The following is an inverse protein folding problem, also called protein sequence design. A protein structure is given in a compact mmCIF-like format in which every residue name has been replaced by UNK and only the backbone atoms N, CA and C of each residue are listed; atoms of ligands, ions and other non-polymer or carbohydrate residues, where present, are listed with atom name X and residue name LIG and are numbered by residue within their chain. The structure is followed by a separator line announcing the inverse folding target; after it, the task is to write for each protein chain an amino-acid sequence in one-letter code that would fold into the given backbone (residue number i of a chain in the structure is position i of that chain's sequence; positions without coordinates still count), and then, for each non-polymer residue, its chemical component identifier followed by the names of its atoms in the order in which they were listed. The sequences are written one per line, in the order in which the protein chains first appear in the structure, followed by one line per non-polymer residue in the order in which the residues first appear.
data_IF_470349480336
#
_entry.id   IF_470349480336
#
_cell.length_a   1.000
_cell.length_b   1.000
_cell.length_c   1.000
_cell.angle_alpha   90.00
_cell.angle_beta   90.00
_cell.angle_gamma   90.00
#
_symmetry.space_group_name_H-M   'P 1'
#
loop_
_entity.id
_entity.type
_entity.pdbx_description
1 polymer ?
#
# COMPACT_ATOMS: atom_id res chain seq x y z
N UNK A 1 8.50 17.10 7.69
CA UNK A 1 8.52 16.03 6.60
C UNK A 1 10.29 15.09 6.23
N UNK A 2 10.86 15.43 6.17
CA UNK A 2 12.19 15.12 5.82
C UNK A 2 12.61 13.89 6.97
N UNK A 3 12.55 13.60 7.91
CA UNK A 3 12.50 12.97 9.28
C UNK A 3 11.90 11.58 8.73
N UNK A 4 10.13 11.95 8.40
CA UNK A 4 9.42 10.74 8.05
C UNK A 4 9.74 10.00 6.99
N UNK A 5 10.36 11.08 5.94
CA UNK A 5 11.10 10.25 4.63
C UNK A 5 11.69 9.23 5.19
N UNK A 6 13.18 9.69 5.69
CA UNK A 6 13.89 8.29 5.88
C UNK A 6 13.61 7.17 7.04
N UNK A 7 12.57 8.12 7.71
CA UNK A 7 12.03 6.60 8.36
C UNK A 7 11.54 5.19 7.79
N UNK A 8 10.63 5.72 6.75
CA UNK A 8 9.49 4.82 6.07
C UNK A 8 10.83 4.28 5.07
N UNK A 9 11.85 5.20 4.41
CA UNK A 9 12.69 4.47 3.77
C UNK A 9 13.40 3.23 4.10
N UNK A 10 13.72 3.42 5.15
CA UNK A 10 14.95 2.34 6.03
C UNK A 10 13.52 1.03 6.56
N UNK A 11 12.52 1.63 6.90
CA UNK A 11 11.48 0.13 7.25
C UNK A 11 11.53 -1.15 6.65
N UNK A 12 11.66 -1.21 5.37
CA UNK A 12 11.89 -2.69 4.19
C UNK A 12 12.98 -2.89 4.88
N UNK A 13 14.53 -2.41 5.68
CA UNK A 13 15.37 -3.15 6.12
C UNK A 13 14.93 -4.05 7.35
N UNK A 14 13.76 -3.80 7.84
CA UNK A 14 13.46 -4.28 9.11
C UNK A 14 11.71 -5.04 9.35
N UNK A 15 11.03 -5.10 8.23
CA UNK A 15 9.85 -5.59 7.82
C UNK A 15 9.91 -6.62 6.72
N UNK A 16 9.89 -7.89 6.85
CA UNK A 16 9.78 -8.99 5.89
C UNK A 16 8.53 -8.80 5.02
N UNK A 17 7.76 -8.02 5.32
CA UNK A 17 6.45 -7.44 4.53
C UNK A 17 5.93 -6.32 4.77
N UNK A 18 4.58 -5.54 4.00
CA UNK A 18 4.16 -4.96 4.48
C UNK A 18 2.67 -4.26 4.42
N UNK A 19 1.58 -4.73 5.19
CA UNK A 19 0.44 -4.42 4.99
C UNK A 19 -0.45 -2.86 5.24
N UNK A 20 -0.89 -2.66 3.96
CA UNK A 20 -1.38 -1.27 3.72
C UNK A 20 -3.10 -0.84 4.29
N UNK A 21 -3.56 -0.11 5.38
CA UNK A 21 -4.75 0.41 6.01
C UNK A 21 -4.87 1.69 6.22
N UNK A 22 -5.64 2.27 5.51
CA UNK A 22 -6.81 3.25 5.60
C UNK A 22 -5.62 4.59 4.83
N UNK A 23 -4.94 5.63 5.61
CA UNK A 23 -4.50 6.54 4.98
C UNK A 23 -4.97 7.76 4.71
N UNK A 24 -4.43 8.92 4.63
CA UNK A 24 -4.95 10.34 4.02
C UNK A 24 -4.71 10.32 2.50
N UNK A 25 -5.87 10.95 2.00
CA UNK A 25 -6.10 10.79 0.22
C UNK A 25 -5.62 12.36 -0.40
N UNK A 26 -6.04 13.26 0.43
CA UNK A 26 -5.51 14.59 0.32
C UNK A 26 -4.54 15.44 1.24
N UNK A 27 -3.78 16.55 0.35
CA UNK A 27 -2.49 17.30 0.19
C UNK A 27 -3.46 18.04 1.53
N UNK A 28 -2.47 18.51 2.77
CA UNK A 28 -2.14 19.33 3.63
C UNK A 28 -2.87 20.55 2.56
N UNK A 29 -3.72 21.21 3.11
CA UNK A 29 -3.76 22.71 2.41
C UNK A 29 -4.87 23.62 3.96
N UNK A 30 -5.03 24.45 3.49
CA UNK A 30 -5.89 25.92 4.68
C UNK A 30 -7.23 25.26 4.82
N UNK A 31 -8.02 24.50 3.46
CA UNK A 31 -9.04 23.55 3.40
C UNK A 31 -9.07 22.36 4.32
N UNK A 32 -7.93 21.97 4.42
CA UNK A 32 -7.52 20.44 4.76
C UNK A 32 -6.43 20.22 5.60
N UNK A 33 -6.68 20.88 6.51
CA UNK A 33 -5.19 21.26 7.39
C UNK A 33 -4.88 19.87 8.22
N UNK A 34 -5.71 18.50 8.33
CA UNK A 34 -5.07 17.75 8.33
C UNK A 34 -5.10 16.64 7.54
N UNK A 35 -5.03 17.31 6.40
CA UNK A 35 -3.95 16.29 5.52
C UNK A 35 -2.55 15.33 5.03
N UNK A 36 -2.33 15.20 3.81
CA UNK A 36 -1.13 14.23 3.93
C UNK A 36 0.28 15.57 3.82
N UNK A 37 1.27 15.30 4.25
CA UNK A 37 2.54 16.18 3.75
C UNK A 37 3.55 15.82 2.65
N UNK A 38 3.69 16.58 1.73
CA UNK A 38 5.02 15.83 0.66
C UNK A 38 4.43 15.89 -0.23
N UNK A 39 4.98 15.16 -1.21
CA UNK A 39 4.58 15.00 -2.62
C UNK A 39 2.95 14.34 -2.48
N UNK A 40 3.48 12.73 -2.12
CA UNK A 40 2.40 12.08 -1.92
C UNK A 40 2.10 10.97 -0.46
N UNK A 41 0.67 10.95 -0.27
CA UNK A 41 0.60 10.18 1.05
C UNK A 41 1.89 8.90 1.52
N UNK A 42 2.21 9.15 3.01
CA UNK A 42 3.44 8.37 3.53
C UNK A 42 2.87 6.72 2.86
N UNK A 43 1.57 6.41 2.86
CA UNK A 43 1.55 4.42 2.70
C UNK A 43 1.88 4.75 1.28
N UNK A 44 1.83 5.32 0.52
CA UNK A 44 2.27 5.48 -0.89
C UNK A 44 3.80 5.07 -0.96
N UNK A 45 4.23 6.00 -0.28
CA UNK A 45 5.84 5.98 0.23
C UNK A 45 6.29 4.39 0.42
N UNK A 46 5.66 4.03 1.75
CA UNK A 46 5.75 2.99 2.47
C UNK A 46 5.98 1.83 0.95
N UNK A 47 4.53 1.70 0.24
CA UNK A 47 4.25 0.50 -0.69
C UNK A 47 5.51 0.81 -1.66
N UNK A 48 5.85 1.80 -2.46
CA UNK A 48 7.16 2.38 -3.22
C UNK A 48 8.22 1.40 -2.37
N UNK A 49 8.71 1.57 -1.40
CA UNK A 49 10.01 1.11 -0.70
C UNK A 49 10.02 -0.74 -0.41
N UNK A 50 8.72 -1.22 0.15
CA UNK A 50 8.41 -2.36 0.01
C UNK A 50 8.74 -3.00 -1.03
N UNK A 51 8.11 -2.43 -2.33
CA UNK A 51 8.15 -3.24 -3.65
C UNK A 51 9.62 -2.78 -4.05
N UNK A 52 10.12 -1.62 -4.16
CA UNK A 52 11.72 -1.65 -4.07
C UNK A 52 12.61 -2.61 -4.05
N UNK A 53 12.15 -3.02 -2.48
CA UNK A 53 12.83 -4.03 -1.72
C UNK A 53 12.37 -5.29 -2.30
N UNK A 54 11.59 -5.50 -3.37
CA UNK A 54 11.05 -6.65 -3.58
C UNK A 54 9.76 -7.33 -2.80
N UNK A 55 9.84 -6.91 -1.40
CA UNK A 55 9.14 -7.40 -0.33
C UNK A 55 7.41 -7.49 -0.51
N UNK A 56 6.65 -8.66 -0.30
CA UNK A 56 5.25 -8.64 -0.05
C UNK A 56 4.54 -7.64 -0.07
N UNK A 57 3.62 -6.71 -0.29
CA UNK A 57 3.04 -5.96 -0.18
C UNK A 57 1.10 -6.25 -0.09
N UNK A 58 0.65 -6.67 1.26
CA UNK A 58 -0.53 -6.60 1.67
C UNK A 58 -1.50 -5.16 1.65
N UNK A 59 -2.77 -5.11 0.56
CA UNK A 59 -3.17 -3.96 0.83
C UNK A 59 -4.86 -4.01 1.14
N UNK A 60 -5.57 -4.03 2.05
CA UNK A 60 -6.18 -3.87 2.96
C UNK A 60 -7.24 -2.54 2.89
N UNK A 61 -7.67 -2.51 1.05
CA UNK A 61 -8.83 -1.25 0.54
C UNK A 61 -9.76 -0.64 1.45
N UNK A 62 -10.92 -2.25 2.15
CA UNK A 62 -11.90 -1.67 2.43
C UNK A 62 -11.80 -0.86 3.67
N UNK A 63 -10.83 -0.68 4.31
CA UNK A 63 -10.52 0.35 5.62
C UNK A 63 -10.69 2.12 5.00
N UNK A 64 -10.89 2.39 3.55
CA UNK A 64 -10.76 3.32 3.15
C UNK A 64 -9.40 3.83 2.63
N UNK A 65 -9.48 5.58 2.57
CA UNK A 65 -8.37 6.25 2.45
C UNK A 65 -7.44 5.82 1.32
N UNK A 66 -6.09 6.06 1.67
CA UNK A 66 -4.96 6.29 0.50
C UNK A 66 -4.75 4.49 -0.09
N UNK A 67 -5.03 3.47 0.83
CA UNK A 67 -5.54 2.32 0.85
C UNK A 67 -5.99 1.12 -0.31
N UNK A 68 -7.31 2.37 -0.06
CA UNK A 68 -8.61 1.87 -1.01
C UNK A 68 -8.02 2.62 -2.58
N UNK A 69 -7.90 3.56 -2.38
CA UNK A 69 -6.82 4.57 -3.79
C UNK A 69 -5.89 3.03 -4.12
N UNK A 70 -5.17 3.35 -3.48
CA UNK A 70 -3.95 2.50 -4.84
C UNK A 70 -4.57 0.66 -4.65
N UNK A 71 -5.50 -0.05 -3.84
CA UNK A 71 -6.09 -0.93 -4.31
C UNK A 71 -7.19 -1.44 -5.37
N UNK A 72 -7.74 0.23 -5.98
CA UNK A 72 -8.18 0.46 -7.21
C UNK A 72 -7.66 0.62 -8.33
N UNK A 73 -6.44 1.26 -8.34
CA UNK A 73 -5.38 1.21 -8.92
C UNK A 73 -5.01 0.35 -9.63
N UNK A 74 -4.81 -1.13 -8.51
CA UNK A 74 -4.17 -2.10 -9.20
C UNK A 74 -5.43 -3.09 -9.31
N UNK A 75 -6.52 -2.32 -9.64
CA UNK A 75 -7.81 -3.43 -9.62
C UNK A 75 -7.73 -4.71 -9.10
N UNK A 76 -7.52 -4.37 -7.62
CA UNK A 76 -7.45 -5.49 -6.65
C UNK A 76 -9.06 -5.23 -5.82
N UNK A 77 -9.98 -3.86 -6.05
CA UNK A 77 -11.20 -3.94 -5.64
C UNK A 77 -11.54 -2.64 -6.09
N UNK A 78 -12.43 -3.32 -7.27
CA UNK A 78 -12.93 -2.13 -8.67
C UNK A 78 -13.95 -1.12 -7.63
N UNK A 79 -14.56 -1.79 -6.91
CA UNK A 79 -15.83 -1.18 -6.65
C UNK A 79 -15.75 -0.58 -5.33
N UNK A 80 -14.32 -0.24 -5.23
CA UNK A 80 -13.85 0.46 -3.56
C UNK A 80 -14.45 1.53 -3.70
N UNK A 81 -15.20 2.57 -2.60
CA UNK A 81 -15.80 4.01 -2.64
C UNK A 81 -14.68 4.62 -2.38
N UNK A 82 -14.13 5.17 -3.25
CA UNK A 82 -12.99 6.06 -3.27
C UNK A 82 -13.50 7.20 -4.21
N UNK A 83 -13.45 8.69 -3.73
CA UNK A 83 -13.68 9.74 -4.02
C UNK A 83 -13.16 10.76 -5.38
N UNK A 84 -13.66 11.21 -5.85
CA UNK A 84 -13.04 11.46 -7.39
C UNK A 84 -12.14 12.54 -6.84
N UNK A 85 -12.35 13.43 -5.96
CA UNK A 85 -11.29 14.38 -5.51
C UNK A 85 -9.78 13.35 -5.10
N UNK A 86 -9.78 12.51 -4.64
CA UNK A 86 -8.81 11.81 -4.14
C UNK A 86 -8.09 11.13 -5.39
N UNK A 87 -8.84 10.99 -6.42
CA UNK A 87 -7.92 10.66 -7.49
C UNK A 87 -7.58 11.68 -8.13
N UNK A 88 -8.45 12.56 -8.38
CA UNK A 88 -7.74 13.84 -9.08
C UNK A 88 -6.24 14.47 -8.53
N UNK A 89 -6.34 13.94 -7.07
CA UNK A 89 -5.21 14.58 -6.27
C UNK A 89 -3.71 13.63 -7.08
N UNK A 90 -3.92 12.71 -7.69
CA UNK A 90 -2.88 12.03 -7.86
C UNK A 90 -2.12 12.76 -9.29
N UNK A 91 -3.04 12.98 -10.09
CA UNK A 91 -2.49 13.51 -11.66
C UNK A 91 -2.22 15.07 -11.11
N UNK A 92 -2.56 15.67 -9.79
CA UNK A 92 -1.74 17.40 -9.27
C UNK A 92 -0.10 17.40 -9.35
N UNK A 93 0.19 16.35 -9.12
CA UNK A 93 1.21 16.08 -8.48
C UNK A 93 2.09 15.09 -9.27
N UNK A 94 3.31 15.41 -10.26
CA UNK A 94 4.25 14.72 -11.12
C UNK A 94 4.54 13.66 -10.67
N UNK A 95 5.00 13.81 -8.78
CA UNK A 95 5.66 12.62 -8.55
C UNK A 95 4.90 11.51 -8.11
N UNK A 96 3.86 12.20 -7.43
CA UNK A 96 2.76 11.19 -7.47
C UNK A 96 1.81 10.72 -8.28
N UNK A 97 2.12 10.26 -9.53
CA UNK A 97 1.49 10.16 -10.26
C UNK A 97 2.80 9.00 -10.50
N UNK A 98 4.20 9.61 -10.82
CA UNK A 98 5.42 8.69 -10.85
C UNK A 98 5.13 7.61 -9.91
N UNK A 99 5.08 7.80 -8.81
CA UNK A 99 5.00 6.94 -7.96
C UNK A 99 3.84 5.57 -7.93
N UNK A 100 2.57 5.89 -8.14
CA UNK A 100 1.43 5.18 -8.52
C UNK A 100 1.87 4.53 -9.96
N UNK A 101 2.34 4.55 -10.92
CA UNK A 101 3.03 3.86 -12.18
C UNK A 101 4.25 3.37 -11.62
N UNK A 102 4.80 3.31 -10.78
CA UNK A 102 6.13 2.73 -10.14
C UNK A 102 5.50 1.75 -9.67
N UNK A 103 4.75 1.63 -8.81
CA UNK A 103 3.68 0.78 -7.66
C UNK A 103 3.34 -0.11 -8.64
N UNK A 104 2.05 0.34 -9.75
CA UNK A 104 1.97 -0.41 -10.82
C UNK A 104 2.73 -1.27 -11.66
N UNK A 105 3.94 -1.00 -11.53
CA UNK A 105 4.84 -1.75 -12.67
C UNK A 105 5.33 -2.82 -11.56
N UNK A 106 5.83 -2.50 -10.54
CA UNK A 106 6.08 -3.43 -9.56
C UNK A 106 5.43 -4.56 -8.63
N UNK A 107 4.48 -3.89 -8.52
CA UNK A 107 3.09 -5.14 -8.16
C UNK A 107 3.04 -6.21 -8.86
N UNK A 108 3.35 -6.85 -7.58
CA UNK A 108 3.54 -8.72 -8.49
C UNK A 108 2.72 -9.60 -6.98
N UNK A 109 1.14 -9.78 -7.36
CA UNK A 109 0.73 -10.47 -6.61
C UNK A 109 0.90 -11.63 -5.74
N UNK A 110 1.93 -12.33 -6.84
CA UNK A 110 2.68 -14.11 -6.74
C UNK A 110 3.60 -13.38 -5.15
N UNK A 111 3.73 -12.61 -4.68
CA UNK A 111 4.60 -12.30 -4.04
C UNK A 111 4.12 -12.37 -2.48
N UNK A 112 2.72 -12.40 -2.76
CA UNK A 112 2.16 -12.29 -1.34
C UNK A 112 1.56 -13.57 -0.77
N UNK A 113 1.84 -14.34 -1.81
CA UNK A 113 1.30 -16.18 -1.29
C UNK A 113 0.06 -15.75 -1.13
N UNK A 114 -0.76 -14.89 -1.60
CA UNK A 114 -2.50 -15.22 -1.76
C UNK A 114 -2.71 -15.67 -3.33
N UNK A 115 -3.78 -16.41 -3.57
CA UNK A 115 -4.31 -16.23 -4.78
C UNK A 115 -5.40 -15.74 -5.12
N UNK A 116 -6.36 -15.41 -6.44
CA UNK A 116 -7.04 -14.20 -6.64
C UNK A 116 -7.57 -14.28 -5.81
N UNK A 117 -8.41 -15.00 -5.24
CA UNK A 117 -9.80 -14.46 -4.29
C UNK A 117 -9.45 -14.27 -3.18
N UNK A 118 -8.22 -14.33 -2.98
CA UNK A 118 -7.87 -13.96 -1.12
C UNK A 118 -7.41 -12.72 -1.09
N UNK A 119 -6.57 -12.22 -2.10
CA UNK A 119 -6.37 -10.84 -2.56
C UNK A 119 -7.39 -9.98 -2.77
N UNK A 120 -8.57 -10.61 -3.28
CA UNK A 120 -10.12 -10.11 -3.71
C UNK A 120 -10.39 -9.43 -2.13
N UNK A 121 -10.79 -10.40 -1.42
CA UNK A 121 -10.94 -10.60 0.05
C UNK A 121 -10.24 -9.50 0.71
N UNK A 122 -8.75 -9.68 0.66
CA UNK A 122 -8.23 -8.94 1.44
C UNK A 122 -8.13 -7.50 1.17
N UNK A 123 -8.37 -7.31 -0.11
CA UNK A 123 -8.75 -5.57 -0.52
C UNK A 123 -9.93 -5.11 -0.40
N UNK A 124 -10.99 -6.08 -0.06
CA UNK A 124 -12.10 -5.24 0.04
C UNK A 124 -12.91 -5.41 1.55
N UNK A 125 -12.08 -6.26 2.15
CA UNK A 125 -13.05 -6.82 3.76
C UNK A 125 -12.86 -5.23 4.80
N UNK A 126 -13.98 -5.47 5.61
CA UNK A 126 -13.72 -3.98 6.81
C UNK A 126 -13.31 -4.93 7.95
N UNK A 127 -12.94 -5.86 8.19
CA UNK A 127 -13.33 -6.87 9.09
C UNK A 127 -11.76 -7.26 9.52
N UNK A 128 -11.34 -6.96 10.82
CA UNK A 128 -10.04 -6.64 11.17
C UNK A 128 -9.21 -8.17 11.32
N UNK A 129 -10.37 -9.34 11.92
CA UNK A 129 -10.26 -10.93 11.87
C UNK A 129 -9.75 -10.91 10.58
N UNK A 130 -10.48 -11.06 9.28
CA UNK A 130 -10.01 -11.51 8.33
C UNK A 130 -8.70 -11.05 7.48
N UNK A 131 -8.51 -9.95 7.88
CA UNK A 131 -7.21 -9.00 7.06
C UNK A 131 -6.16 -9.70 8.08
N UNK A 132 -6.12 -10.09 9.56
CA UNK A 132 -4.88 -10.44 10.03
C UNK A 132 -5.04 -11.93 9.54
N UNK A 133 -5.96 -13.02 9.58
CA UNK A 133 -6.18 -14.22 8.48
C UNK A 133 -5.69 -14.33 7.26
N UNK A 134 -5.81 -13.35 6.39
CA UNK A 134 -5.25 -13.39 5.25
C UNK A 134 -3.69 -12.99 4.77
N UNK A 135 -3.62 -11.65 5.97
CA UNK A 135 -2.07 -11.31 6.09
C UNK A 135 -1.28 -13.10 6.76
N UNK A 136 -1.54 -13.67 7.68
CA UNK A 136 -1.28 -14.50 8.16
C UNK A 136 -1.07 -15.52 7.00
N UNK A 137 -2.15 -15.97 6.15
CA UNK A 137 -2.27 -16.80 5.48
C UNK A 137 -0.95 -16.98 4.39
N UNK A 138 -0.81 -15.46 4.02
CA UNK A 138 -0.07 -15.11 2.75
C UNK A 138 1.83 -15.41 3.13
N UNK A 139 1.95 -14.73 4.65
CA UNK A 139 3.15 -15.01 4.51
C UNK A 139 3.44 -16.72 5.17
N UNK A 140 2.48 -17.50 5.68
CA UNK A 140 3.03 -19.08 6.21
C UNK A 140 3.14 -19.71 4.56
N UNK A 141 2.44 -19.31 3.36
CA UNK A 141 2.67 -19.56 2.27
C UNK A 141 3.98 -19.41 1.49
N UNK A 142 4.66 -18.24 2.15
CA UNK A 142 5.73 -17.94 1.57
C UNK A 142 6.60 -18.89 1.39
N UNK A 143 7.73 -18.93 0.44
CA UNK A 143 9.33 -20.43 0.30
C UNK A 143 9.99 -19.50 1.48
N UNK A 144 10.15 -20.00 3.07
CA UNK A 144 10.96 -19.66 3.91
C UNK A 144 12.14 -19.36 3.13
N UNK A 145 13.12 -17.89 3.10
CA UNK A 145 14.01 -17.46 3.00
C UNK A 145 15.02 -18.15 4.26
N UNK A 146 15.72 -19.23 3.93
CA UNK A 146 16.57 -19.56 4.50
C UNK A 146 18.04 -18.04 4.27
N UNK A 147 18.16 -17.34 5.55
CA UNK A 147 19.47 -16.56 5.26
C UNK A 147 20.30 -17.42 5.74
N UNK A 148 20.89 -18.33 4.94
CA UNK A 148 22.31 -18.50 5.41
C UNK A 148 22.86 -17.51 5.61
N UNK A 149 23.47 -16.57 6.84
CA UNK A 149 24.34 -15.51 6.75
C UNK A 149 25.66 -16.37 6.91
N UNK A 150 27.09 -16.21 5.68
CA UNK A 150 28.15 -16.40 5.46
C UNK A 150 29.04 -15.09 5.86
#
# INVERSE_FOLDING_TARGET
ARALHHIRQALPQYCDARLLIGGKTRRQSTDIPNGYIGDFPGIVEEALYTLRKGQPLFIAGGFGGAAALLARELGLGRDLPVPDEALAEINQCVAYRDAIDEIKRLFDPTRTGLNGDDLRCLATTQRASELGALAAKGLASLPVQHSTDS
#
